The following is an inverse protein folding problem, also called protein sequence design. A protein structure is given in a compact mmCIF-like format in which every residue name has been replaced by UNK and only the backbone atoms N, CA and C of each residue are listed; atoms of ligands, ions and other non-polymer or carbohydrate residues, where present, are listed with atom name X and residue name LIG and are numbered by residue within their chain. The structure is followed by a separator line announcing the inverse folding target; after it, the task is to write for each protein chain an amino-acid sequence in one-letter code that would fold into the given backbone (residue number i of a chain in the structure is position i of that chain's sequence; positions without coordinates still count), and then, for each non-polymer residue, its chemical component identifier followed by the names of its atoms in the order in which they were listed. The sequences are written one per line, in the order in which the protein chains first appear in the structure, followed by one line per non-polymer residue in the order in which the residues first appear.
data_IF_011320237708
#
_entry.id   IF_011320237708
#
_cell.length_a   1.000
_cell.length_b   1.000
_cell.length_c   1.000
_cell.angle_alpha   90.00
_cell.angle_beta   90.00
_cell.angle_gamma   90.00
#
_symmetry.space_group_name_H-M   'P 1'
#
loop_
_entity.id
_entity.type
_entity.pdbx_description
1 polymer ?
#
# COMPACT_ATOMS: atom_id res chain seq x y z
N UNK A 1 -1.00 -92.01 -28.46
CA UNK A 1 -2.32 -92.06 -27.97
C UNK A 1 -2.74 -90.71 -27.32
N UNK A 2 -3.77 -90.80 -27.46
CA UNK A 2 -5.01 -89.57 -26.22
C UNK A 2 -4.85 -88.34 -26.85
N UNK A 3 -5.93 -87.83 -27.68
CA UNK A 3 -6.60 -86.70 -27.78
C UNK A 3 -7.20 -85.70 -26.95
N UNK A 4 -6.95 -84.70 -26.79
CA UNK A 4 -8.57 -84.11 -26.62
C UNK A 4 -7.83 -82.59 -26.64
N UNK A 5 -9.37 -81.87 -27.30
CA UNK A 5 -9.81 -80.20 -27.20
C UNK A 5 -10.25 -79.82 -26.42
N UNK A 6 -10.60 -78.19 -25.90
CA UNK A 6 -11.48 -77.49 -25.39
C UNK A 6 -11.13 -76.22 -25.68
N UNK A 7 -11.47 -74.54 -26.33
CA UNK A 7 -12.25 -74.22 -26.73
C UNK A 7 -12.90 -73.64 -25.13
N UNK A 8 -12.91 -72.04 -25.50
CA UNK A 8 -13.71 -71.12 -24.49
C UNK A 8 -12.76 -70.52 -23.35
N UNK A 9 -12.88 -69.95 -22.92
CA UNK A 9 -13.68 -68.47 -22.41
C UNK A 9 -13.37 -66.85 -22.44
N UNK A 10 -14.29 -66.08 -23.24
CA UNK A 10 -14.34 -65.01 -23.05
C UNK A 10 -13.63 -63.85 -22.14
N UNK A 11 -12.59 -62.86 -22.62
CA UNK A 11 -12.80 -61.94 -21.24
C UNK A 11 -13.11 -60.99 -21.96
N UNK A 12 -14.18 -60.04 -21.01
CA UNK A 12 -14.90 -58.89 -21.25
C UNK A 12 -14.08 -57.76 -20.97
N UNK A 13 -14.41 -56.95 -21.88
CA UNK A 13 -13.00 -55.23 -22.47
C UNK A 13 -13.88 -54.63 -21.37
N UNK A 14 -13.31 -54.92 -20.40
CA UNK A 14 -13.43 -53.36 -19.21
C UNK A 14 -13.05 -52.08 -20.13
N UNK A 15 -14.58 -51.36 -20.09
CA UNK A 15 -13.91 -49.51 -20.98
C UNK A 15 -13.79 -48.83 -19.24
N UNK A 16 -12.40 -48.67 -18.99
CA UNK A 16 -12.27 -47.59 -18.05
C UNK A 16 -12.48 -46.57 -17.88
N UNK A 17 -13.30 -45.67 -17.39
CA UNK A 17 -13.94 -44.27 -17.08
C UNK A 17 -12.59 -43.47 -16.88
N UNK A 18 -12.57 -42.90 -17.77
CA UNK A 18 -11.51 -41.36 -18.23
C UNK A 18 -12.11 -40.96 -16.82
N UNK A 19 -11.40 -40.65 -15.22
CA UNK A 19 -12.07 -39.14 -14.50
C UNK A 19 -10.31 -38.26 -14.96
N UNK A 20 -11.15 -37.40 -15.44
CA UNK A 20 -9.93 -35.96 -16.15
C UNK A 20 -10.04 -35.48 -15.00
N UNK A 21 -9.13 -35.99 -13.98
CA UNK A 21 -9.00 -35.11 -12.78
C UNK A 21 -8.29 -33.53 -12.74
N UNK A 22 -9.08 -32.59 -13.16
CA UNK A 22 -8.64 -31.13 -13.74
C UNK A 22 -7.59 -30.73 -12.63
N UNK A 23 -6.25 -30.53 -12.14
CA UNK A 23 -5.76 -30.17 -11.67
C UNK A 23 -6.44 -28.91 -10.80
N UNK A 24 -6.68 -28.65 -9.45
CA UNK A 24 -7.00 -27.41 -9.11
C UNK A 24 -5.60 -26.79 -9.35
N UNK A 25 -5.96 -25.89 -10.11
CA UNK A 25 -5.05 -24.97 -9.66
C UNK A 25 -5.16 -23.94 -8.66
N UNK A 26 -4.17 -24.49 -7.59
CA UNK A 26 -3.98 -23.39 -6.75
C UNK A 26 -3.63 -21.93 -7.65
N UNK A 27 -4.31 -20.62 -7.03
CA UNK A 27 -3.88 -19.47 -7.24
C UNK A 27 -3.03 -18.92 -7.05
N UNK A 28 -1.70 -18.97 -7.72
CA UNK A 28 -0.55 -18.76 -7.60
C UNK A 28 -0.46 -17.54 -7.01
N UNK A 29 -0.32 -16.89 -5.82
CA UNK A 29 -0.31 -15.70 -4.67
C UNK A 29 0.78 -14.96 -5.42
N UNK A 30 0.75 -14.20 -6.22
CA UNK A 30 1.69 -12.80 -6.89
C UNK A 30 1.96 -11.84 -5.83
N UNK A 31 3.05 -12.60 -5.05
CA UNK A 31 4.39 -11.68 -3.87
C UNK A 31 4.52 -10.09 -4.24
N UNK A 32 4.16 -9.54 -3.60
CA UNK A 32 4.84 -7.74 -3.95
C UNK A 32 5.93 -7.70 -3.56
N UNK A 33 6.38 -7.02 -5.20
CA UNK A 33 8.43 -6.61 -4.75
C UNK A 33 8.26 -5.96 -3.19
N UNK A 34 9.20 -6.52 -2.96
CA UNK A 34 9.62 -5.83 -1.16
C UNK A 34 10.18 -4.59 -1.85
N UNK A 35 10.82 -4.05 -2.63
CA UNK A 35 11.24 -2.70 -2.74
C UNK A 35 10.87 -2.19 -4.70
N UNK A 36 10.71 -1.00 -4.96
CA UNK A 36 10.22 -0.29 -5.58
C UNK A 36 11.29 1.06 -6.50
N UNK A 37 12.21 0.48 -7.47
CA UNK A 37 13.06 2.52 -7.48
C UNK A 37 12.37 2.87 -8.62
N UNK A 38 12.22 4.04 -8.53
CA UNK A 38 11.19 5.34 -9.04
C UNK A 38 12.71 5.94 -10.03
N UNK A 39 12.92 5.01 -10.97
CA UNK A 39 14.53 6.15 -11.61
C UNK A 39 14.57 7.27 -11.93
N UNK A 40 13.38 7.73 -12.54
CA UNK A 40 12.89 9.28 -12.89
C UNK A 40 13.05 10.41 -11.62
N UNK A 41 12.48 9.55 -10.57
CA UNK A 41 12.65 10.54 -9.04
C UNK A 41 13.57 10.32 -8.13
N UNK A 42 14.84 9.49 -8.70
CA UNK A 42 15.79 9.14 -7.71
C UNK A 42 15.34 8.49 -6.42
N UNK A 43 14.03 7.95 -5.98
CA UNK A 43 13.66 7.68 -5.48
C UNK A 43 13.16 5.96 -4.98
N UNK A 44 13.58 5.48 -4.19
CA UNK A 44 13.44 3.91 -4.01
C UNK A 44 12.11 3.73 -2.68
N UNK A 45 11.05 3.45 -3.30
CA UNK A 45 10.02 2.68 -2.34
C UNK A 45 10.41 1.41 -1.39
N UNK A 46 10.28 1.53 -0.22
CA UNK A 46 10.57 0.04 0.85
C UNK A 46 9.35 0.34 1.63
N UNK A 47 8.38 -0.51 2.10
CA UNK A 47 7.48 -0.69 2.77
C UNK A 47 8.06 -0.72 4.27
N UNK A 48 7.06 -0.68 5.54
CA UNK A 48 7.60 -1.02 7.09
C UNK A 48 7.02 -2.86 6.35
N UNK A 49 7.92 -3.36 7.49
CA UNK A 49 7.48 -5.00 7.97
C UNK A 49 5.91 -5.61 7.45
N UNK A 50 6.15 -6.47 6.84
CA UNK A 50 4.83 -6.91 6.36
C UNK A 50 3.94 -6.17 5.11
N UNK A 51 4.39 -5.53 4.90
CA UNK A 51 4.18 -4.03 3.59
C UNK A 51 5.06 -4.14 2.48
N UNK A 52 4.34 -4.04 1.14
CA UNK A 52 4.76 -4.31 -0.24
C UNK A 52 4.63 -3.06 -1.17
N UNK A 53 5.19 -2.29 -1.78
CA UNK A 53 4.68 -1.04 -3.05
C UNK A 53 4.26 -2.20 -4.03
N UNK A 54 2.92 -1.88 -4.22
CA UNK A 54 2.58 -2.56 -6.14
C UNK A 54 2.49 -1.55 -6.98
N UNK A 55 3.98 -1.80 -7.87
CA UNK A 55 4.16 -0.85 -9.36
C UNK A 55 2.83 -0.62 -10.00
N UNK A 56 1.84 -1.48 -10.00
CA UNK A 56 0.51 -1.28 -10.82
C UNK A 56 0.12 -0.29 -10.23
N UNK A 57 0.19 -0.24 -8.93
CA UNK A 57 -0.59 1.22 -8.65
C UNK A 57 -0.02 2.68 -8.86
N UNK A 58 1.71 2.24 -9.41
CA UNK A 58 2.32 3.92 -9.85
C UNK A 58 1.38 4.63 -10.66
N UNK A 59 1.09 5.94 -10.38
CA UNK A 59 0.19 7.17 -10.76
C UNK A 59 1.77 8.26 -10.65
N UNK A 60 1.90 8.99 -11.93
CA UNK A 60 2.68 10.07 -12.17
C UNK A 60 1.78 11.11 -13.00
N UNK A 61 2.08 12.46 -12.31
CA UNK A 61 1.52 13.67 -12.72
C UNK A 61 2.26 15.23 -12.49
N UNK A 62 2.73 15.80 -13.06
CA UNK A 62 3.05 16.77 -13.19
C UNK A 62 4.68 17.15 -11.99
N UNK A 63 4.95 15.74 -12.47
CA UNK A 63 6.36 15.23 -11.52
C UNK A 63 6.31 15.10 -10.29
N UNK A 64 5.42 14.92 -9.51
CA UNK A 64 4.33 14.34 -8.56
C UNK A 64 4.65 12.84 -8.90
N UNK A 65 4.40 11.69 -7.60
CA UNK A 65 4.36 10.47 -7.92
C UNK A 65 3.40 10.04 -7.22
N UNK A 66 2.41 8.96 -7.02
CA UNK A 66 1.95 8.36 -6.10
C UNK A 66 1.96 6.47 -6.51
N UNK A 67 2.02 6.01 -5.06
CA UNK A 67 2.03 4.40 -5.24
C UNK A 67 1.66 4.02 -3.99
N UNK A 68 0.71 2.64 -4.14
CA UNK A 68 0.36 1.94 -2.75
C UNK A 68 1.00 0.71 -3.00
N UNK A 69 1.20 0.72 -1.20
CA UNK A 69 1.68 -0.43 -0.41
C UNK A 69 0.48 -1.36 0.14
N UNK A 70 0.50 -2.64 -0.36
CA UNK A 70 -0.15 -3.22 0.45
C UNK A 70 0.53 -4.43 1.07
N UNK A 71 -0.22 -4.84 2.05
CA UNK A 71 0.46 -6.54 2.13
C UNK A 71 1.03 -7.08 1.48
N UNK A 72 2.65 -7.29 2.11
CA UNK A 72 3.64 -8.69 0.93
C UNK A 72 2.46 -9.58 0.10
N UNK A 73 1.95 -10.31 1.35
CA UNK A 73 1.44 -11.62 1.25
C UNK A 73 -0.28 -11.74 1.82
N UNK A 74 -0.98 -12.13 1.05
CA UNK A 74 -2.44 -12.33 1.86
C UNK A 74 -2.24 -13.09 3.06
N UNK A 75 -1.10 -13.69 3.75
CA UNK A 75 -0.77 -14.81 5.16
C UNK A 75 0.29 -14.01 5.42
N UNK A 76 0.48 -12.45 5.36
CA UNK A 76 0.90 -11.87 6.14
C UNK A 76 0.56 -11.25 7.74
N UNK A 77 1.32 -11.62 8.28
CA UNK A 77 0.63 -11.24 9.64
C UNK A 77 1.23 -9.37 10.17
N UNK A 78 0.50 -8.90 8.91
CA UNK A 78 0.16 -7.47 9.31
C UNK A 78 -1.36 -6.84 9.18
N UNK A 79 -1.61 -5.79 9.76
CA UNK A 79 -3.13 -5.34 9.60
C UNK A 79 -3.76 -4.93 8.58
N UNK A 80 -4.73 -5.66 7.89
CA UNK A 80 -5.43 -4.94 6.55
C UNK A 80 -5.78 -3.92 6.54
N UNK A 81 -4.59 -3.12 5.67
CA UNK A 81 -4.18 -1.72 5.57
C UNK A 81 -4.04 -1.55 4.33
N UNK A 82 -4.21 -0.36 3.55
CA UNK A 82 -3.61 0.22 2.31
C UNK A 82 -2.71 1.73 2.71
N UNK A 83 -1.76 1.44 2.07
CA UNK A 83 -0.48 2.77 2.66
C UNK A 83 -0.24 3.46 1.30
N UNK A 84 -0.71 4.86 1.41
CA UNK A 84 -0.49 5.60 0.06
C UNK A 84 0.69 6.55 0.17
N UNK A 85 1.63 6.62 -0.56
CA UNK A 85 3.15 7.40 -0.54
C UNK A 85 2.49 8.19 -1.19
N UNK A 86 2.76 9.39 -1.63
CA UNK A 86 3.14 10.48 -2.55
C UNK A 86 4.39 11.06 -2.09
N UNK A 87 5.06 11.24 -3.76
CA UNK A 87 6.04 12.23 -3.73
C UNK A 87 5.91 13.54 -4.17
N UNK A 88 6.01 14.43 -3.60
CA UNK A 88 5.89 15.64 -4.50
C UNK A 88 6.78 15.97 -5.66
N UNK A 89 6.23 17.14 -5.97
CA UNK A 89 7.33 17.68 -7.45
C UNK A 89 8.55 17.75 -6.61
N UNK A 90 9.87 18.11 -7.75
CA UNK A 90 10.71 18.30 -7.33
C UNK A 90 11.06 19.70 -6.77
N UNK A 91 11.98 20.30 -5.41
CA UNK A 91 11.86 21.41 -4.96
C UNK A 91 10.68 21.76 -3.73
N UNK A 92 9.65 20.34 -3.88
CA UNK A 92 8.71 20.63 -3.20
C UNK A 92 8.82 20.69 -1.27
N UNK A 93 10.25 19.97 -1.36
CA UNK A 93 10.04 19.50 0.25
C UNK A 93 10.73 20.72 1.03
N UNK A 94 10.95 22.08 0.05
CA UNK A 94 11.05 23.46 1.11
C UNK A 94 9.92 24.16 2.13
N UNK A 95 8.92 23.62 1.62
CA UNK A 95 7.40 23.40 2.82
C UNK A 95 7.89 22.90 3.98
N UNK A 96 8.18 21.82 4.25
CA UNK A 96 8.62 21.43 5.26
C UNK A 96 9.76 22.17 6.14
N UNK A 97 10.41 23.07 5.52
CA UNK A 97 11.58 23.58 6.46
C UNK A 97 10.18 24.89 7.60
N UNK A 98 9.28 25.12 6.72
CA UNK A 98 8.19 26.07 7.49
C UNK A 98 8.56 25.66 8.98
N UNK A 99 8.41 24.24 9.42
CA UNK A 99 8.30 23.72 10.97
C UNK A 99 7.08 23.32 10.86
N UNK A 100 6.74 22.62 12.13
CA UNK A 100 5.27 22.14 12.20
C UNK A 100 4.30 22.83 12.67
N UNK A 101 4.71 24.14 13.18
CA UNK A 101 3.86 24.96 13.74
C UNK A 101 2.88 25.15 12.94
N UNK A 102 3.85 26.25 11.94
CA UNK A 102 3.41 26.51 10.59
C UNK A 102 2.42 26.03 9.68
N UNK A 103 2.90 24.75 9.17
CA UNK A 103 2.62 23.35 8.82
C UNK A 103 0.75 23.19 9.62
N UNK A 104 1.13 23.17 10.83
CA UNK A 104 -0.56 23.26 11.50
C UNK A 104 -1.48 23.83 11.02
N UNK A 105 -0.51 25.80 11.06
CA UNK A 105 -1.42 26.70 11.02
C UNK A 105 -2.21 26.44 9.72
N UNK A 106 -1.17 26.47 8.87
CA UNK A 106 -1.14 26.15 7.04
C UNK A 106 -2.93 24.94 7.13
N UNK A 107 -2.81 23.74 7.69
CA UNK A 107 -3.73 22.52 7.91
C UNK A 107 -4.89 23.10 8.49
N UNK A 108 -5.17 24.15 8.92
CA UNK A 108 -5.70 24.61 10.05
C UNK A 108 -6.76 26.19 9.21
N UNK A 109 -6.37 25.90 8.29
CA UNK A 109 -6.50 27.72 6.82
C UNK A 109 -7.50 26.90 6.02
N UNK A 110 -8.36 27.27 5.02
CA UNK A 110 -9.42 27.17 3.85
C UNK A 110 -8.60 26.23 3.19
N UNK A 111 -7.75 26.78 2.62
CA UNK A 111 -6.47 26.55 1.65
C UNK A 111 -5.94 24.98 2.02
N UNK A 112 -5.72 24.93 3.27
CA UNK A 112 -4.66 23.69 3.49
C UNK A 112 -6.18 22.69 3.61
N UNK A 113 -7.53 22.84 4.58
CA UNK A 113 -8.29 21.72 4.57
C UNK A 113 -8.60 21.40 3.32
N UNK A 114 -9.02 22.53 2.60
CA UNK A 114 -9.59 22.28 0.96
C UNK A 114 -8.31 21.30 0.04
N UNK A 115 -6.91 21.75 0.38
CA UNK A 115 -6.26 20.19 -0.17
C UNK A 115 -6.21 18.96 0.50
N UNK A 116 -6.89 19.11 1.50
CA UNK A 116 -6.72 17.72 2.19
C UNK A 116 -7.85 16.92 1.74
N UNK A 117 -9.03 17.64 1.18
CA UNK A 117 -10.51 17.14 1.19
C UNK A 117 -10.61 16.41 -0.17
N UNK A 118 -11.57 15.08 0.16
CA UNK A 118 -11.18 14.38 -0.86
C UNK A 118 -12.49 14.99 -2.27
N UNK A 119 -13.56 15.64 -1.26
CA UNK A 119 -14.04 16.17 -2.37
C UNK A 119 -14.06 17.92 -2.71
N UNK A 120 -12.73 18.19 -2.28
CA UNK A 120 -12.29 19.97 -2.52
C UNK A 120 -13.12 20.84 -1.87
N UNK A 121 -13.63 20.48 -0.85
CA UNK A 121 -14.07 21.30 0.49
C UNK A 121 -13.41 21.14 1.62
N UNK A 122 -13.09 22.52 1.88
CA UNK A 122 -12.95 22.93 3.23
C UNK A 122 -13.60 22.83 4.40
N UNK A 123 -14.34 22.79 3.74
CA UNK A 123 -15.74 22.99 5.13
C UNK A 123 -16.32 21.06 5.55
N UNK A 124 -15.63 19.68 4.56
CA UNK A 124 -15.97 18.95 5.12
C UNK A 124 -14.61 18.06 5.67
N UNK A 125 -13.95 18.93 6.15
CA UNK A 125 -12.09 18.35 6.83
C UNK A 125 -12.29 19.32 8.07
N UNK A 126 -11.85 18.49 8.92
CA UNK A 126 -10.82 18.80 10.15
C UNK A 126 -9.81 18.50 10.54
N UNK A 127 -8.42 19.21 11.15
CA UNK A 127 -7.77 18.79 11.33
C UNK A 127 -8.01 18.36 13.00
N UNK A 128 -7.68 17.31 13.55
CA UNK A 128 -8.06 17.25 14.85
C UNK A 128 -6.63 17.28 16.04
N UNK A 129 -5.43 16.66 15.74
CA UNK A 129 -4.36 16.58 16.13
C UNK A 129 -3.45 16.95 15.56
N UNK A 130 -2.10 17.76 15.39
CA UNK A 130 -1.05 17.98 14.80
C UNK A 130 0.57 17.64 15.51
N UNK A 131 1.12 17.35 15.31
CA UNK A 131 2.70 17.19 16.17
C UNK A 131 3.71 16.52 15.16
N UNK A 132 4.83 17.05 15.50
CA UNK A 132 6.61 16.59 15.31
C UNK A 132 7.15 15.83 15.86
N UNK A 133 7.16 14.34 15.24
CA UNK A 133 8.15 13.33 15.35
C UNK A 133 9.34 13.77 14.73
N UNK A 134 10.58 13.68 14.64
CA UNK A 134 11.61 14.60 14.53
C UNK A 134 11.41 15.23 12.96
N UNK A 135 12.05 14.53 12.25
CA UNK A 135 11.07 15.56 10.97
C UNK A 135 9.88 15.13 9.98
N UNK A 136 8.97 14.16 10.99
CA UNK A 136 8.04 13.92 10.27
C UNK A 136 6.71 15.02 11.14
N UNK A 137 5.83 15.38 9.96
CA UNK A 137 4.77 16.36 10.53
C UNK A 137 3.76 15.39 10.64
N UNK A 138 3.70 15.00 11.39
CA UNK A 138 2.30 13.83 11.99
C UNK A 138 0.89 14.58 11.98
N UNK A 139 -0.47 14.50 11.56
CA UNK A 139 -1.32 15.35 11.87
C UNK A 139 -2.61 13.87 11.22
N UNK A 140 -3.60 13.99 12.27
CA UNK A 140 -5.26 13.23 12.00
C UNK A 140 -5.58 14.28 11.29
N UNK A 141 -6.83 13.67 10.69
CA UNK A 141 -7.55 14.70 9.51
C UNK A 141 -8.99 13.79 9.82
N UNK A 142 -10.06 14.46 9.71
CA UNK A 142 -11.30 13.77 9.35
C UNK A 142 -11.87 14.59 8.45
N UNK A 143 -12.41 13.68 7.48
CA UNK A 143 -13.20 14.15 6.25
C UNK A 143 -14.19 13.56 6.20
N UNK A 144 -15.31 14.53 5.53
CA UNK A 144 -16.52 13.67 5.62
C UNK A 144 -16.60 12.50 4.23
N UNK A 145 -16.20 12.93 3.42
CA UNK A 145 -15.83 12.22 2.15
C UNK A 145 -14.73 10.48 2.56
N UNK A 146 -13.98 10.70 2.93
CA UNK A 146 -13.42 9.88 3.12
C UNK A 146 -13.09 8.91 4.76
N UNK A 147 -13.51 9.28 5.76
CA UNK A 147 -13.49 9.11 7.35
C UNK A 147 -12.70 10.18 7.95
N UNK A 148 -11.66 9.11 8.83
CA UNK A 148 -10.72 9.67 10.12
C UNK A 148 -9.96 8.85 9.47
N UNK A 149 -8.59 9.51 9.69
CA UNK A 149 -7.03 8.75 8.90
C UNK A 149 -5.78 9.87 9.46
N UNK A 150 -4.59 9.19 9.81
CA UNK A 150 -3.41 9.34 10.47
C UNK A 150 -2.85 10.02 9.02
N UNK A 151 -2.02 10.93 8.81
CA UNK A 151 -1.67 11.62 7.48
C UNK A 151 -0.08 11.95 8.13
N UNK A 152 1.10 11.33 7.52
CA UNK A 152 2.79 11.68 7.82
C UNK A 152 2.91 12.83 6.65
N UNK A 153 4.12 13.98 6.89
CA UNK A 153 4.29 14.12 6.06
C UNK A 153 5.94 14.82 6.24
N UNK A 154 6.70 14.54 5.21
CA UNK A 154 8.28 14.90 5.33
C UNK A 154 8.70 15.42 4.51
N UNK A 155 10.28 15.81 4.63
CA UNK A 155 10.82 15.81 3.04
C UNK A 155 12.05 14.90 3.07
N UNK A 156 12.40 14.92 2.02
CA UNK A 156 13.06 13.37 1.38
C UNK A 156 13.72 14.19 -0.16
N UNK A 157 15.11 13.77 -0.64
CA UNK A 157 15.69 14.21 -1.68
C UNK A 157 15.07 15.64 -2.40
N UNK A 158 14.63 16.28 -1.50
CA UNK A 158 13.95 17.83 -2.35
C UNK A 158 12.56 17.58 -2.24
N UNK A 159 12.18 16.50 -2.23
CA UNK A 159 10.51 16.53 -2.33
C UNK A 159 10.09 16.26 -1.42
N UNK A 160 8.47 16.74 -1.35
CA UNK A 160 7.58 16.64 0.23
C UNK A 160 6.94 15.19 -0.24
N UNK A 161 6.95 14.30 0.71
CA UNK A 161 6.76 12.91 1.27
C UNK A 161 5.27 12.72 2.09
N UNK A 162 4.03 12.52 1.19
CA UNK A 162 3.25 12.01 1.78
C UNK A 162 2.69 10.77 2.41
N UNK A 163 2.78 10.24 3.51
CA UNK A 163 2.39 9.12 3.62
C UNK A 163 0.86 9.01 4.62
N UNK A 164 0.18 8.25 3.96
CA UNK A 164 -1.61 8.22 4.12
C UNK A 164 -1.62 6.34 4.56
N UNK A 165 -2.31 5.93 5.39
CA UNK A 165 -3.23 4.77 5.63
C UNK A 165 -4.40 4.80 5.72
N UNK A 166 -5.30 3.90 5.29
CA UNK A 166 -6.62 3.69 5.25
C UNK A 166 -6.76 2.07 5.28
N UNK A 167 -7.42 1.72 5.91
CA UNK A 167 -7.71 0.26 5.95
C UNK A 167 -9.76 -0.32 6.82
N UNK A 168 -9.84 -1.13 6.76
CA UNK A 168 -10.90 -1.67 7.51
C UNK A 168 -10.62 -1.94 8.71
N UNK A 169 -11.08 -1.47 10.07
CA UNK A 169 -11.35 -1.52 11.35
C UNK A 169 -10.17 -1.07 11.78
N UNK A 170 -8.77 -0.78 11.18
CA UNK A 170 -7.91 0.08 11.47
C UNK A 170 -8.02 1.02 12.58
N UNK A 171 -7.32 0.87 14.22
CA UNK A 171 -7.60 1.27 14.99
C UNK A 171 -6.15 2.84 14.88
N UNK A 172 -6.51 3.17 15.79
CA UNK A 172 -5.74 4.72 15.52
C UNK A 172 -4.28 4.73 15.95
N UNK A 173 -3.87 3.63 16.61
CA UNK A 173 -2.68 4.08 17.38
C UNK A 173 -2.15 2.97 15.95
N UNK A 174 -2.40 2.28 15.52
CA UNK A 174 -2.24 1.00 14.83
C UNK A 174 -1.80 2.17 13.74
N UNK A 175 -2.64 3.12 13.18
CA UNK A 175 -2.80 3.56 11.68
C UNK A 175 -1.73 4.55 12.06
N UNK A 176 -1.62 5.24 13.19
CA UNK A 176 -0.52 6.22 13.42
C UNK A 176 0.96 5.58 13.40
N UNK A 177 1.07 3.99 14.06
CA UNK A 177 2.61 3.29 13.86
C UNK A 177 2.39 2.76 12.32
N UNK A 178 1.60 2.67 11.56
CA UNK A 178 1.72 2.39 10.38
C UNK A 178 2.07 4.02 9.18
N UNK A 179 2.22 4.91 10.00
CA UNK A 179 2.61 6.04 9.47
C UNK A 179 3.63 6.30 9.44
N UNK A 180 4.23 6.10 11.04
CA UNK A 180 5.63 6.30 12.11
C UNK A 180 6.42 5.26 11.03
N UNK A 181 6.00 4.13 11.22
CA UNK A 181 7.23 2.86 10.39
C UNK A 181 7.33 3.32 8.91
N UNK A 182 6.51 3.46 8.59
CA UNK A 182 6.58 3.68 6.56
C UNK A 182 7.54 4.82 6.60
N UNK A 183 7.59 5.85 6.85
CA UNK A 183 8.16 7.27 7.09
C UNK A 183 9.43 6.63 7.26
N UNK A 184 9.42 5.60 8.56
CA UNK A 184 11.42 5.35 8.49
C UNK A 184 11.57 4.40 7.73
N UNK A 185 11.27 3.24 7.06
CA UNK A 185 11.39 2.46 6.26
C UNK A 185 11.90 3.21 4.54
N UNK A 186 11.12 4.71 4.36
CA UNK A 186 11.51 4.96 3.28
C UNK A 186 12.67 5.82 3.25
N UNK A 187 12.98 6.12 4.25
CA UNK A 187 13.99 7.32 4.95
C UNK A 187 15.37 6.42 4.96
N UNK A 188 15.16 5.21 5.51
CA UNK A 188 16.03 4.05 5.12
C UNK A 188 16.35 3.74 3.96
N UNK A 189 15.70 3.33 3.43
CA UNK A 189 15.70 2.99 1.60
C UNK A 189 16.55 4.44 0.23
N UNK A 190 16.37 5.22 1.28
CA UNK A 190 16.82 6.28 0.34
C UNK A 190 18.32 7.43 1.29
N UNK A 191 18.63 6.91 2.35
CA UNK A 191 20.09 7.00 2.98
C UNK A 191 21.14 6.97 2.14
#
# INVERSE_FOLDING_TARGET
MSIWTSKLVLARALLLGLVIGQPLSAYAETALPKTVVLRAQDVTVQGPAGYCPDPATLKQADGAVAVLLGRCTDQAAAVPAVISVTFGRPGSGAAMAAGGQEMAAFFASDAGRKSLSKRGRAADVSVTSALSVGDLFLFRVSDRGEGVYWRGMTAMKGRTVSVKVSGPDLDEAESRKLVESTAKALRRANR
#
